data_IF_520426741402
#
_entry.id   IF_520426741402
#
_cell.length_a   1.000
_cell.length_b   1.000
_cell.length_c   1.000
_cell.angle_alpha   90.00
_cell.angle_beta   90.00
_cell.angle_gamma   90.00
#
_symmetry.space_group_name_H-M   'P 1'
#
loop_
_entity.id
_entity.type
_entity.pdbx_description
1 polymer ?
2 non-polymer ?
3 non-polymer ?
4 water ?
#
# COMPACT_ATOMS: atom_id res chain seq x y z
N UNK A 1 -8.47 -14.09 -9.69
CA UNK A 1 -7.59 -12.94 -10.01
C UNK A 1 -6.93 -12.43 -8.73
N UNK A 2 -7.62 -11.65 -7.92
CA UNK A 2 -7.00 -10.96 -6.77
C UNK A 2 -7.05 -11.88 -5.52
N UNK A 3 -7.66 -13.07 -5.60
CA UNK A 3 -8.09 -13.73 -4.34
C UNK A 3 -6.94 -14.07 -3.39
N UNK A 4 -5.74 -14.33 -3.90
CA UNK A 4 -4.61 -14.70 -3.01
C UNK A 4 -4.18 -13.48 -2.16
N UNK A 5 -4.51 -12.27 -2.57
CA UNK A 5 -4.18 -11.05 -1.81
C UNK A 5 -5.13 -10.83 -0.62
N UNK A 6 -6.30 -11.46 -0.63
CA UNK A 6 -7.32 -11.11 0.36
C UNK A 6 -6.93 -11.61 1.73
N UNK A 7 -7.28 -10.85 2.73
CA UNK A 7 -7.10 -11.20 4.15
C UNK A 7 -6.41 -10.14 4.91
N UNK A 8 -5.90 -10.53 6.10
CA UNK A 8 -5.29 -9.64 7.05
C UNK A 8 -3.79 -9.91 7.06
N UNK A 9 -3.00 -8.85 6.95
CA UNK A 9 -1.55 -8.92 6.75
C UNK A 9 -0.87 -8.02 7.75
N UNK A 10 0.25 -8.48 8.28
CA UNK A 10 0.98 -7.73 9.28
C UNK A 10 2.40 -7.40 8.78
N UNK A 11 2.88 -6.20 9.04
CA UNK A 11 4.24 -5.82 8.58
C UNK A 11 5.27 -6.60 9.37
N UNK A 12 6.21 -7.24 8.65
CA UNK A 12 7.29 -8.00 9.29
C UNK A 12 8.68 -7.61 8.78
N UNK A 13 8.83 -6.71 7.81
CA UNK A 13 10.14 -6.26 7.33
C UNK A 13 9.93 -4.96 6.58
N UNK A 14 10.89 -4.05 6.68
CA UNK A 14 10.81 -2.79 5.91
C UNK A 14 12.20 -2.35 5.54
N UNK A 15 12.35 -2.00 4.26
CA UNK A 15 13.63 -1.52 3.70
C UNK A 15 13.38 -0.22 2.94
N UNK A 16 14.14 0.81 3.32
CA UNK A 16 14.15 2.11 2.63
C UNK A 16 12.84 2.87 2.75
N UNK A 17 12.04 2.62 3.77
CA UNK A 17 10.81 3.39 3.94
C UNK A 17 11.11 4.84 4.26
N UNK A 18 12.14 5.15 5.02
CA UNK A 18 12.48 6.53 5.28
C UNK A 18 12.81 7.24 3.95
N UNK A 19 13.56 6.61 3.07
CA UNK A 19 13.87 7.23 1.77
C UNK A 19 12.57 7.57 1.04
N UNK A 20 11.64 6.65 0.98
CA UNK A 20 10.38 6.84 0.28
C UNK A 20 9.59 7.97 0.89
N UNK A 21 9.41 7.98 2.21
CA UNK A 21 8.69 9.06 2.86
C UNK A 21 9.37 10.40 2.63
N UNK A 22 10.69 10.43 2.72
CA UNK A 22 11.38 11.70 2.54
C UNK A 22 11.18 12.21 1.10
N UNK A 23 11.21 11.31 0.14
CA UNK A 23 11.01 11.70 -1.27
C UNK A 23 9.64 12.38 -1.43
N UNK A 24 8.64 11.89 -0.71
CA UNK A 24 7.28 12.45 -0.75
C UNK A 24 7.15 13.72 0.10
N UNK A 25 8.18 14.13 0.83
CA UNK A 25 8.13 15.34 1.63
C UNK A 25 7.54 15.15 3.02
N UNK A 26 7.47 13.93 3.52
CA UNK A 26 7.02 13.70 4.90
C UNK A 26 8.05 14.25 5.87
N UNK A 27 7.63 14.99 6.87
CA UNK A 27 8.51 15.63 7.83
C UNK A 27 9.23 14.66 8.76
N UNK A 28 10.35 15.08 9.30
CA UNK A 28 11.24 14.15 10.01
C UNK A 28 10.54 13.56 11.24
N UNK A 29 9.70 14.32 11.92
CA UNK A 29 9.12 13.80 13.17
C UNK A 29 8.11 12.70 12.83
N UNK A 30 7.37 12.88 11.75
CA UNK A 30 6.43 11.86 11.27
C UNK A 30 7.20 10.63 10.79
N UNK A 31 8.28 10.84 10.03
CA UNK A 31 9.09 9.69 9.56
C UNK A 31 9.57 8.87 10.75
N UNK A 32 9.96 9.55 11.79
CA UNK A 32 10.47 8.87 13.00
C UNK A 32 9.40 7.94 13.60
N UNK A 33 8.16 8.40 13.77
CA UNK A 33 7.06 7.56 14.27
C UNK A 33 6.78 6.44 13.27
N UNK A 34 6.65 6.80 12.00
CA UNK A 34 6.33 5.81 10.97
C UNK A 34 7.37 4.67 10.92
N UNK A 35 8.63 4.98 11.16
CA UNK A 35 9.72 3.98 11.08
C UNK A 35 9.58 2.89 12.16
N UNK A 36 8.77 3.16 13.19
CA UNK A 36 8.59 2.24 14.33
C UNK A 36 7.18 1.67 14.37
N UNK A 37 6.37 1.97 13.38
CA UNK A 37 4.97 1.50 13.36
C UNK A 37 4.92 0.22 12.53
N UNK A 38 4.07 -0.72 12.91
CA UNK A 38 3.86 -1.94 12.15
C UNK A 38 2.39 -2.06 11.76
N UNK A 39 2.03 -1.56 10.61
CA UNK A 39 0.63 -1.58 10.25
C UNK A 39 0.11 -2.98 9.98
N UNK A 40 -1.22 -3.04 10.07
CA UNK A 40 -2.01 -4.16 9.58
C UNK A 40 -2.75 -3.71 8.34
N UNK A 41 -2.67 -4.50 7.27
CA UNK A 41 -3.42 -4.22 6.05
C UNK A 41 -4.46 -5.30 5.88
N UNK A 42 -5.69 -4.90 5.65
CA UNK A 42 -6.80 -5.80 5.44
C UNK A 42 -7.32 -5.56 4.02
N UNK A 43 -7.36 -6.63 3.23
CA UNK A 43 -7.83 -6.52 1.84
C UNK A 43 -9.05 -7.41 1.74
N UNK A 44 -10.20 -6.83 1.41
CA UNK A 44 -11.51 -7.52 1.32
C UNK A 44 -12.11 -7.24 -0.06
N UNK A 45 -12.85 -8.19 -0.60
CA UNK A 45 -13.63 -7.92 -1.84
C UNK A 45 -15.09 -8.25 -1.59
N UNK A 46 -15.93 -7.53 -2.30
CA UNK A 46 -17.38 -7.76 -2.37
C UNK A 46 -17.74 -7.60 -3.84
N UNK A 47 -17.81 -8.69 -4.57
CA UNK A 47 -17.98 -8.60 -6.00
C UNK A 47 -16.80 -7.92 -6.64
N UNK A 48 -17.08 -6.88 -7.42
CA UNK A 48 -16.01 -6.14 -8.15
C UNK A 48 -15.42 -5.02 -7.30
N UNK A 49 -15.82 -4.89 -6.03
CA UNK A 49 -15.27 -3.79 -5.22
C UNK A 49 -14.29 -4.34 -4.18
N UNK A 50 -13.07 -3.84 -4.24
CA UNK A 50 -12.04 -4.11 -3.23
C UNK A 50 -12.05 -3.00 -2.20
N UNK A 51 -11.79 -3.38 -0.96
CA UNK A 51 -11.57 -2.43 0.11
C UNK A 51 -10.25 -2.77 0.76
N UNK A 52 -9.39 -1.77 0.92
CA UNK A 52 -8.05 -1.95 1.47
C UNK A 52 -7.94 -1.01 2.65
N UNK A 53 -7.84 -1.61 3.86
CA UNK A 53 -7.71 -0.89 5.12
C UNK A 53 -6.26 -0.97 5.57
N UNK A 54 -5.74 0.11 6.11
CA UNK A 54 -4.42 0.09 6.72
C UNK A 54 -4.58 0.69 8.11
N UNK A 55 -4.28 -0.11 9.12
CA UNK A 55 -4.51 0.24 10.52
C UNK A 55 -3.20 0.29 11.26
N UNK A 56 -3.04 1.24 12.15
CA UNK A 56 -1.84 1.30 12.98
C UNK A 56 -2.12 2.13 14.23
N UNK A 57 -1.13 2.19 15.11
CA UNK A 57 -1.16 3.07 16.28
C UNK A 57 -0.99 4.53 15.95
N UNK A 58 -0.65 4.89 14.73
CA UNK A 58 -0.31 6.27 14.35
C UNK A 58 -1.43 6.86 13.52
N UNK A 59 -1.67 6.29 12.34
CA UNK A 59 -2.76 6.70 11.42
C UNK A 59 -3.43 5.49 10.82
N UNK A 60 -4.66 5.68 10.36
CA UNK A 60 -5.43 4.67 9.67
C UNK A 60 -5.90 5.22 8.32
N UNK A 61 -6.03 4.35 7.35
CA UNK A 61 -6.64 4.71 6.06
C UNK A 61 -7.57 3.62 5.60
N UNK A 62 -8.46 3.97 4.68
CA UNK A 62 -9.28 2.98 4.00
C UNK A 62 -9.61 3.53 2.60
N UNK A 63 -9.51 2.66 1.61
CA UNK A 63 -9.95 2.98 0.25
C UNK A 63 -10.80 1.86 -0.27
N UNK A 64 -11.77 2.18 -1.12
CA UNK A 64 -12.53 1.21 -1.89
C UNK A 64 -12.44 1.55 -3.38
N UNK A 65 -12.38 0.53 -4.21
CA UNK A 65 -12.17 0.76 -5.65
C UNK A 65 -12.58 -0.45 -6.41
N UNK A 66 -12.84 -0.23 -7.70
CA UNK A 66 -13.00 -1.28 -8.68
C UNK A 66 -11.68 -1.41 -9.43
N UNK A 67 -11.16 -2.62 -9.71
CA UNK A 67 -9.95 -2.77 -10.51
C UNK A 67 -10.19 -2.06 -11.83
N UNK A 68 -9.18 -1.31 -12.23
CA UNK A 68 -9.17 -0.70 -13.54
C UNK A 68 -10.05 0.50 -13.69
N UNK A 69 -10.54 1.08 -12.60
CA UNK A 69 -11.41 2.27 -12.62
C UNK A 69 -10.79 3.33 -11.73
N UNK A 70 -10.51 4.49 -12.27
CA UNK A 70 -9.88 5.54 -11.50
C UNK A 70 -10.78 5.96 -10.32
N UNK A 71 -10.13 6.35 -9.22
CA UNK A 71 -10.81 6.84 -8.03
C UNK A 71 -9.99 7.97 -7.42
N UNK A 72 -10.67 8.89 -6.76
CA UNK A 72 -10.04 9.89 -5.94
C UNK A 72 -9.56 9.27 -4.64
N UNK A 73 -8.40 9.69 -4.16
CA UNK A 73 -7.82 9.19 -2.90
C UNK A 73 -7.15 10.33 -2.18
N UNK A 74 -7.25 10.34 -0.87
CA UNK A 74 -6.51 11.24 -0.01
C UNK A 74 -5.60 10.36 0.84
N UNK A 75 -4.30 10.43 0.59
CA UNK A 75 -3.36 9.49 1.19
C UNK A 75 -3.11 9.81 2.65
N UNK A 76 -2.41 8.92 3.33
CA UNK A 76 -2.13 9.06 4.76
C UNK A 76 -1.37 10.35 5.06
N UNK A 77 -0.49 10.75 4.11
CA UNK A 77 0.28 12.00 4.21
C UNK A 77 -0.44 13.19 3.54
N UNK A 78 -1.71 13.03 3.25
CA UNK A 78 -2.60 14.15 2.89
C UNK A 78 -2.35 14.63 1.47
N UNK A 79 -1.94 13.79 0.62
CA UNK A 79 -1.90 14.07 -0.83
C UNK A 79 -3.24 13.71 -1.47
N UNK A 80 -3.79 14.63 -2.27
CA UNK A 80 -5.04 14.38 -3.00
C UNK A 80 -4.66 13.91 -4.39
N UNK A 81 -4.90 12.65 -4.68
CA UNK A 81 -4.36 12.01 -5.86
C UNK A 81 -5.48 11.34 -6.67
N UNK A 82 -5.16 11.09 -7.92
CA UNK A 82 -5.99 10.25 -8.81
C UNK A 82 -5.34 8.91 -8.85
N UNK A 83 -6.10 7.88 -8.51
CA UNK A 83 -5.56 6.53 -8.35
C UNK A 83 -6.22 5.53 -9.25
N UNK A 84 -5.49 4.48 -9.56
CA UNK A 84 -6.04 3.32 -10.24
C UNK A 84 -5.27 2.11 -9.73
N UNK A 85 -5.98 1.00 -9.56
CA UNK A 85 -5.39 -0.27 -9.14
C UNK A 85 -5.74 -1.29 -10.19
N UNK A 86 -4.76 -2.04 -10.65
CA UNK A 86 -4.89 -3.02 -11.73
C UNK A 86 -4.11 -4.25 -11.35
N UNK A 87 -4.53 -5.42 -11.79
CA UNK A 87 -3.65 -6.60 -11.80
C UNK A 87 -2.80 -6.59 -13.05
N UNK A 88 -1.53 -6.81 -12.84
CA UNK A 88 -0.53 -6.73 -13.93
C UNK A 88 0.54 -7.76 -13.60
N UNK A 89 0.63 -8.81 -14.40
CA UNK A 89 1.64 -9.84 -14.10
C UNK A 89 1.37 -10.55 -12.80
N UNK A 90 0.12 -10.63 -12.38
CA UNK A 90 -0.23 -11.23 -11.10
C UNK A 90 0.02 -10.32 -9.93
N UNK A 91 0.46 -9.09 -10.12
CA UNK A 91 0.73 -8.13 -9.08
C UNK A 91 -0.42 -7.14 -9.03
N UNK A 92 -0.71 -6.68 -7.83
CA UNK A 92 -1.69 -5.63 -7.64
C UNK A 92 -0.95 -4.28 -7.72
N UNK A 93 -1.15 -3.51 -8.80
CA UNK A 93 -0.38 -2.29 -9.07
C UNK A 93 -1.29 -1.10 -8.82
N UNK A 94 -0.94 -0.28 -7.82
CA UNK A 94 -1.65 0.93 -7.46
C UNK A 94 -0.80 2.11 -7.93
N UNK A 95 -1.34 2.90 -8.87
CA UNK A 95 -0.67 4.09 -9.38
C UNK A 95 -1.41 5.31 -8.88
N UNK A 96 -0.68 6.24 -8.27
CA UNK A 96 -1.20 7.54 -7.80
C UNK A 96 -0.58 8.65 -8.62
N UNK A 97 -1.42 9.60 -9.01
CA UNK A 97 -0.98 10.78 -9.86
C UNK A 97 -1.45 12.06 -9.16
N UNK A 98 -0.60 13.04 -9.05
CA UNK A 98 -0.95 14.35 -8.53
C UNK A 98 0.09 15.35 -8.99
N UNK A 99 -0.35 16.51 -9.38
CA UNK A 99 0.62 17.61 -9.66
C UNK A 99 1.66 17.17 -10.70
N UNK A 100 1.32 16.24 -11.59
CA UNK A 100 2.30 15.70 -12.56
C UNK A 100 3.25 14.66 -12.00
N UNK A 101 3.22 14.46 -10.70
CA UNK A 101 4.01 13.43 -9.97
C UNK A 101 3.28 12.11 -10.07
N UNK A 102 4.04 11.05 -9.85
CA UNK A 102 3.48 9.71 -9.77
C UNK A 102 4.21 8.92 -8.69
N UNK A 103 3.48 7.98 -8.07
CA UNK A 103 4.11 6.93 -7.23
C UNK A 103 3.36 5.65 -7.49
N UNK A 104 4.08 4.55 -7.40
CA UNK A 104 3.48 3.24 -7.51
C UNK A 104 3.64 2.47 -6.20
N UNK A 105 2.60 1.72 -5.88
CA UNK A 105 2.52 0.81 -4.74
C UNK A 105 2.19 -0.54 -5.32
N UNK A 106 3.16 -1.43 -5.41
CA UNK A 106 3.02 -2.69 -6.12
C UNK A 106 3.04 -3.82 -5.11
N UNK A 107 2.03 -4.69 -5.13
CA UNK A 107 1.96 -5.83 -4.22
C UNK A 107 2.08 -7.11 -5.00
N UNK A 108 2.96 -7.99 -4.54
CA UNK A 108 3.30 -9.27 -5.16
C UNK A 108 3.32 -10.34 -4.06
N UNK A 109 2.88 -11.54 -4.37
CA UNK A 109 2.98 -12.66 -3.43
C UNK A 109 4.21 -13.45 -3.80
N UNK A 110 5.08 -13.67 -2.84
CA UNK A 110 6.30 -14.49 -3.01
C UNK A 110 6.38 -15.41 -1.79
N UNK A 111 6.33 -16.70 -2.06
CA UNK A 111 6.39 -17.74 -1.01
C UNK A 111 5.38 -17.42 0.11
N UNK A 112 4.15 -17.01 -0.25
CA UNK A 112 3.09 -16.73 0.73
C UNK A 112 3.21 -15.44 1.47
N UNK A 113 4.23 -14.64 1.22
CA UNK A 113 4.36 -13.32 1.82
C UNK A 113 3.94 -12.29 0.80
N UNK A 114 3.42 -11.18 1.31
CA UNK A 114 3.01 -10.08 0.43
C UNK A 114 4.11 -9.04 0.49
N UNK A 115 4.68 -8.77 -0.69
CA UNK A 115 5.79 -7.82 -0.82
C UNK A 115 5.21 -6.55 -1.47
N UNK A 116 5.30 -5.45 -0.76
CA UNK A 116 4.83 -4.14 -1.21
C UNK A 116 6.07 -3.34 -1.60
N UNK A 117 6.16 -2.96 -2.86
CA UNK A 117 7.25 -2.14 -3.37
C UNK A 117 6.69 -0.76 -3.67
N UNK A 118 7.29 0.24 -3.04
CA UNK A 118 6.86 1.64 -3.13
C UNK A 118 7.94 2.42 -3.88
N UNK A 119 7.58 3.09 -4.97
CA UNK A 119 8.57 3.84 -5.77
C UNK A 119 8.10 5.25 -5.95
N UNK A 120 8.92 6.22 -5.62
CA UNK A 120 8.67 7.64 -5.94
C UNK A 120 10.04 8.27 -6.21
N UNK A 121 10.15 9.03 -7.29
CA UNK A 121 11.46 9.55 -7.67
C UNK A 121 12.40 8.41 -7.89
N UNK A 122 13.56 8.45 -7.27
CA UNK A 122 14.49 7.32 -7.32
C UNK A 122 14.34 6.39 -6.13
N UNK A 123 13.53 6.74 -5.14
CA UNK A 123 13.41 5.93 -3.90
C UNK A 123 12.59 4.70 -4.18
N UNK A 124 13.10 3.57 -3.72
CA UNK A 124 12.44 2.28 -3.83
C UNK A 124 12.46 1.60 -2.47
N UNK A 125 11.28 1.42 -1.90
CA UNK A 125 11.09 0.80 -0.58
C UNK A 125 10.42 -0.53 -0.75
N UNK A 126 10.82 -1.53 0.04
CA UNK A 126 10.26 -2.88 0.01
C UNK A 126 9.73 -3.17 1.42
N UNK A 127 8.41 -3.41 1.59
CA UNK A 127 7.80 -3.77 2.86
C UNK A 127 7.18 -5.12 2.72
N UNK A 128 7.47 -5.99 3.67
CA UNK A 128 7.00 -7.37 3.59
C UNK A 128 5.96 -7.59 4.69
N UNK A 129 4.84 -8.21 4.29
CA UNK A 129 3.71 -8.53 5.20
C UNK A 129 3.56 -10.04 5.30
N UNK A 130 3.13 -10.49 6.36
CA UNK A 130 2.85 -11.92 6.62
C UNK A 130 1.35 -12.02 6.90
N UNK A 131 0.73 -13.10 6.46
CA UNK A 131 -0.70 -13.28 6.62
C UNK A 131 -1.01 -13.64 8.04
N UNK A 132 -2.00 -12.97 8.59
CA UNK A 132 -2.75 -13.34 9.81
C UNK A 132 -3.86 -14.38 9.53
N UNK A 133 -3.99 -15.33 10.37
CA UNK A 133 -4.99 -16.42 10.44
C UNK A 133 -6.38 -15.81 10.67
#
# INVERSE_FOLDING_TARGET
>A
MVDAFLGTWKLVDSKNFDDYMKSLGVGFATRQVASMTKPTTIIEKNGDILTLKTHSTFKNTEISFKLGVEFDETTADDRKVKSIVTLDGGKLVHLQKWDGQETTLVRELIDGKLILTLTHGTAVCTRTYEKEA
#
